data_IF_298195701763
#
_entry.id   IF_298195701763
#
_cell.length_a   1.000
_cell.length_b   1.000
_cell.length_c   1.000
_cell.angle_alpha   90.00
_cell.angle_beta   90.00
_cell.angle_gamma   90.00
#
_symmetry.space_group_name_H-M   'P 1'
#
loop_
_entity.id
_entity.type
_entity.pdbx_description
1 polymer ?
#
# COMPACT_ATOMS: atom_id res chain seq x y z
N UNK A 1 24.08 7.12 -25.95
CA UNK A 1 23.12 7.90 -26.36
C UNK A 1 22.16 8.99 -24.95
N UNK A 2 22.35 10.03 -25.52
CA UNK A 2 21.48 11.15 -24.30
C UNK A 2 20.73 10.89 -23.62
N UNK A 3 20.64 10.32 -22.40
CA UNK A 3 19.56 9.98 -21.47
C UNK A 3 18.55 11.22 -21.70
N UNK A 4 17.16 10.81 -22.51
CA UNK A 4 15.94 11.48 -22.48
C UNK A 4 15.84 12.05 -20.75
N UNK A 5 16.22 13.41 -20.42
CA UNK A 5 15.31 13.63 -19.18
C UNK A 5 13.99 13.96 -19.27
N UNK A 6 13.46 12.67 -20.10
CA UNK A 6 11.46 12.52 -19.92
C UNK A 6 10.97 12.21 -18.75
N UNK A 7 10.19 13.17 -18.50
CA UNK A 7 9.39 12.53 -17.04
C UNK A 7 8.83 11.27 -17.49
N UNK A 8 8.98 9.83 -16.67
CA UNK A 8 8.16 8.91 -16.54
C UNK A 8 7.19 8.80 -15.84
N UNK A 9 5.76 8.52 -15.99
CA UNK A 9 5.13 8.25 -14.82
C UNK A 9 4.15 6.91 -15.02
N UNK A 10 4.09 6.42 -13.98
CA UNK A 10 3.90 4.70 -13.89
C UNK A 10 2.74 4.41 -12.92
N UNK A 11 1.73 3.98 -13.09
CA UNK A 11 1.02 3.63 -12.54
C UNK A 11 0.60 1.99 -11.53
N UNK A 12 1.08 2.50 -10.22
CA UNK A 12 1.12 1.45 -9.29
C UNK A 12 -0.26 0.98 -9.03
N UNK A 13 -1.29 0.99 -9.23
CA UNK A 13 -2.36 0.50 -8.91
C UNK A 13 -2.79 -1.15 -9.49
N UNK A 14 -2.69 -1.43 -8.57
CA UNK A 14 -3.11 -3.29 -8.90
C UNK A 14 -4.58 -3.15 -10.04
N UNK A 15 -4.59 -3.86 -10.98
CA UNK A 15 -5.13 -3.80 -12.01
C UNK A 15 -6.13 -5.42 -12.11
N UNK A 16 -6.20 -6.01 -11.32
CA UNK A 16 -6.94 -6.92 -10.65
C UNK A 16 -7.45 -6.88 -8.85
N UNK A 17 -8.38 -7.62 -8.63
CA UNK A 17 -8.48 -7.90 -7.41
C UNK A 17 -7.60 -9.23 -6.27
N UNK A 18 -7.53 -8.97 -5.54
CA UNK A 18 -7.25 -9.85 -4.76
C UNK A 18 -7.20 -9.51 -3.41
N UNK A 19 -7.73 -10.64 -3.14
CA UNK A 19 -8.68 -11.05 -1.88
C UNK A 19 -7.11 -12.58 -1.58
N UNK A 20 -7.14 -13.41 -0.23
CA UNK A 20 -6.46 -14.48 0.38
C UNK A 20 -7.63 -14.39 1.48
N UNK A 21 -7.14 -16.28 2.16
CA UNK A 21 -7.92 -17.02 2.58
C UNK A 21 -8.70 -16.14 3.45
N UNK A 22 -10.03 -16.39 4.36
CA UNK A 22 -10.79 -15.65 4.88
C UNK A 22 -10.47 -15.13 6.23
N UNK A 23 -9.85 -14.39 6.32
CA UNK A 23 -9.24 -13.28 7.72
C UNK A 23 -10.38 -14.14 8.64
N UNK A 24 -10.20 -14.29 9.92
CA UNK A 24 -11.26 -15.01 10.50
C UNK A 24 -12.22 -14.21 10.83
N UNK A 25 -13.68 -14.66 10.92
CA UNK A 25 -14.87 -14.14 10.86
C UNK A 25 -15.27 -13.02 9.61
N UNK A 26 -14.43 -13.10 8.28
CA UNK A 26 -14.70 -12.68 7.31
C UNK A 26 -15.87 -13.87 6.53
N UNK A 27 -17.18 -13.82 6.62
CA UNK A 27 -18.21 -14.33 5.26
C UNK A 27 -17.50 -13.93 3.85
N UNK A 28 -16.81 -14.40 3.41
CA UNK A 28 -16.31 -14.15 1.67
C UNK A 28 -18.30 -14.41 0.90
N UNK A 29 -18.89 -13.59 0.83
CA UNK A 29 -20.56 -13.90 0.14
C UNK A 29 -20.27 -12.98 -0.67
N UNK A 30 -21.18 -13.42 -2.18
CA UNK A 30 -21.03 -12.33 -3.09
C UNK A 30 -22.14 -11.10 -2.52
N UNK A 31 -21.45 -10.13 -2.09
CA UNK A 31 -22.82 -9.15 -1.66
C UNK A 31 -23.70 -8.33 -2.78
N UNK A 32 -24.55 -8.78 -3.38
CA UNK A 32 -26.12 -7.72 -2.86
C UNK A 32 -26.73 -8.36 -3.34
N UNK A 33 -28.31 -8.44 -2.30
CA UNK A 33 -29.48 -8.89 -3.25
C UNK A 33 -29.88 -7.77 -3.90
N UNK A 34 -30.23 -8.18 -5.32
CA UNK A 34 -30.83 -7.25 -6.17
C UNK A 34 -31.49 -6.10 -5.89
N UNK A 35 -31.52 -4.47 -6.55
CA UNK A 35 -32.80 -3.55 -6.93
C UNK A 35 -33.05 -4.36 -8.16
N UNK A 36 -34.62 -4.67 -7.97
CA UNK A 36 -35.19 -4.81 -9.58
C UNK A 36 -34.67 -3.80 -10.72
N UNK A 37 -33.95 -3.99 -11.84
CA UNK A 37 -33.90 -3.23 -13.19
C UNK A 37 -32.97 -2.49 -13.18
N UNK A 38 -31.46 -2.82 -12.59
CA UNK A 38 -30.08 -2.27 -12.47
C UNK A 38 -29.36 -3.66 -13.50
N UNK A 39 -28.50 -3.16 -14.12
CA UNK A 39 -27.83 -4.19 -14.88
C UNK A 39 -25.99 -4.27 -14.52
N UNK A 40 -25.66 -3.35 -13.50
CA UNK A 40 -24.33 -3.41 -12.98
C UNK A 40 -24.50 -4.36 -11.55
N UNK A 41 -23.36 -5.87 -12.04
CA UNK A 41 -22.63 -6.49 -11.00
C UNK A 41 -21.54 -6.00 -10.19
N UNK A 42 -21.65 -6.02 -8.69
CA UNK A 42 -20.67 -5.46 -8.06
C UNK A 42 -19.84 -6.94 -7.29
N UNK A 43 -18.92 -7.48 -7.39
CA UNK A 43 -17.54 -8.43 -6.53
C UNK A 43 -17.66 -7.29 -5.34
N UNK A 44 -18.08 -7.71 -4.10
CA UNK A 44 -18.13 -7.50 -2.89
C UNK A 44 -17.47 -8.56 -2.01
N UNK A 45 -16.57 -8.53 -0.80
CA UNK A 45 -16.67 -9.54 0.43
C UNK A 45 -17.11 -8.47 1.43
N UNK A 46 -18.13 -9.25 2.29
CA UNK A 46 -18.18 -8.97 3.59
C UNK A 46 -17.53 -9.17 4.50
N UNK A 47 -16.75 -8.25 5.70
CA UNK A 47 -16.54 -8.62 7.05
C UNK A 47 -17.59 -8.69 8.21
N UNK A 48 -17.95 -9.52 8.96
CA UNK A 48 -18.82 -9.73 10.34
C UNK A 48 -18.51 -9.14 11.08
N UNK A 49 -18.44 -7.59 11.65
CA UNK A 49 -17.94 -7.41 12.87
C UNK A 49 -18.61 -8.06 13.99
N UNK A 50 -17.42 -7.99 15.46
CA UNK A 50 -18.33 -8.92 16.90
C UNK A 50 -19.77 -8.78 17.08
N UNK A 51 -20.59 -8.03 16.52
CA UNK A 51 -21.80 -8.01 16.94
C UNK A 51 -22.25 -8.06 15.40
N UNK A 52 -22.04 -8.55 15.02
CA UNK A 52 -22.98 -9.16 13.55
C UNK A 52 -23.42 -8.64 12.39
N UNK A 53 -22.95 -7.39 12.81
CA UNK A 53 -23.26 -6.69 11.27
C UNK A 53 -22.40 -6.42 10.24
N UNK A 54 -23.15 -6.73 9.05
CA UNK A 54 -22.69 -6.48 8.12
C UNK A 54 -21.06 -5.32 7.38
N UNK A 55 -19.95 -5.55 7.32
CA UNK A 55 -19.41 -4.56 6.83
C UNK A 55 -18.87 -4.70 5.05
N UNK A 56 -18.83 -3.96 4.18
CA UNK A 56 -18.09 -4.18 3.03
C UNK A 56 -17.00 -4.47 2.98
N UNK A 57 -16.18 -5.01 2.29
CA UNK A 57 -15.06 -5.10 2.54
C UNK A 57 -14.40 -5.01 1.28
N UNK A 58 -14.82 -3.90 0.20
CA UNK A 58 -14.89 -3.44 -1.05
C UNK A 58 -13.89 -2.86 -1.04
N UNK A 59 -13.15 -1.99 -0.01
CA UNK A 59 -12.16 -1.54 -0.40
C UNK A 59 -10.54 -1.90 0.07
N UNK A 60 -10.80 -3.10 0.79
CA UNK A 60 -9.34 -3.62 0.74
C UNK A 60 -8.99 -4.78 -0.28
N UNK A 61 -9.81 -4.58 -1.10
CA UNK A 61 -9.29 -5.90 -2.43
C UNK A 61 -8.46 -5.78 -3.44
N UNK A 62 -8.18 -4.36 -3.56
CA UNK A 62 -7.33 -3.58 -4.62
C UNK A 62 -6.26 -2.75 -4.25
N UNK A 63 -5.94 -1.90 -4.98
CA UNK A 63 -4.68 -0.64 -4.61
C UNK A 63 -5.55 0.60 -3.80
N UNK A 64 -5.50 0.70 -1.93
CA UNK A 64 -5.91 1.26 -1.17
C UNK A 64 -5.23 1.96 -0.60
N UNK A 65 -5.94 2.97 0.47
CA UNK A 65 -5.42 3.34 1.35
C UNK A 65 -6.12 3.15 3.10
N UNK A 66 -5.51 3.04 3.75
CA UNK A 66 -6.09 3.16 5.12
C UNK A 66 -6.12 4.63 6.15
N UNK A 67 -7.18 4.40 6.91
CA UNK A 67 -7.38 5.84 7.18
C UNK A 67 -7.44 5.21 9.14
N UNK A 68 -6.58 6.35 10.33
CA UNK A 68 -6.68 5.97 10.77
C UNK A 68 -8.17 5.75 11.99
N UNK A 69 -9.06 5.99 11.84
CA UNK A 69 -10.70 5.17 11.56
C UNK A 69 -10.97 3.06 11.95
N UNK A 70 -9.58 3.29 11.40
CA UNK A 70 -9.48 1.57 11.17
C UNK A 70 -9.38 0.86 12.02
N UNK A 71 -8.72 1.56 12.27
CA UNK A 71 -8.31 0.66 13.87
C UNK A 71 -7.98 1.66 15.43
N UNK A 72 -8.18 3.17 15.06
CA UNK A 72 -8.63 4.10 16.48
C UNK A 72 -10.05 4.38 16.77
N UNK A 73 -10.17 4.28 18.30
CA UNK A 73 -11.54 4.81 18.46
C UNK A 73 -11.48 6.42 18.31
N UNK A 74 -12.11 6.74 17.25
CA UNK A 74 -11.89 8.69 17.35
C UNK A 74 -11.26 9.05 16.51
N UNK A 75 -10.56 8.20 15.70
CA UNK A 75 -9.76 8.13 14.85
C UNK A 75 -9.89 9.29 13.22
N UNK A 76 -8.87 9.67 12.29
CA UNK A 76 -9.80 10.71 11.37
C UNK A 76 -9.68 9.79 10.11
N UNK A 77 -11.83 9.76 9.55
CA UNK A 77 -12.21 9.18 8.55
C UNK A 77 -11.10 10.09 7.71
N UNK A 78 -11.73 8.76 5.84
CA UNK A 78 -11.50 9.33 4.61
C UNK A 78 -11.73 11.18 4.44
N UNK A 79 -12.63 11.25 5.01
CA UNK A 79 -13.63 12.52 4.92
C UNK A 79 -12.92 13.54 5.76
N UNK A 80 -12.28 13.23 6.95
CA UNK A 80 -11.38 14.21 7.70
C UNK A 80 -9.56 14.46 6.88
N UNK A 81 -9.60 13.09 6.86
CA UNK A 81 -8.28 13.24 5.87
C UNK A 81 -7.99 14.01 5.02
N UNK A 82 -8.91 13.94 3.80
CA UNK A 82 -8.86 14.49 2.34
C UNK A 82 -9.36 15.94 2.37
N UNK A 83 -10.18 16.23 3.71
CA UNK A 83 -10.19 17.96 3.76
C UNK A 83 -9.12 18.14 4.42
N UNK A 84 -8.32 17.77 4.81
CA UNK A 84 -7.17 18.26 6.11
C UNK A 84 -5.84 18.66 5.18
N UNK A 85 -5.49 19.64 4.79
CA UNK A 85 -4.11 19.77 4.23
C UNK A 85 -3.35 19.61 4.80
N UNK A 86 -2.89 19.10 6.42
CA UNK A 86 -1.88 18.82 7.21
C UNK A 86 -1.62 17.24 7.02
N UNK A 87 -2.21 16.68 6.38
CA UNK A 87 -2.38 15.18 6.62
C UNK A 87 -1.30 14.92 5.21
N UNK A 88 -1.08 15.68 3.86
CA UNK A 88 -0.47 16.00 2.89
C UNK A 88 -0.77 14.69 1.53
N UNK A 89 -1.93 13.67 2.14
CA UNK A 89 -1.74 12.67 0.94
C UNK A 89 -2.90 12.74 -0.12
N UNK A 90 -3.27 14.14 -0.34
CA UNK A 90 -3.22 14.83 -1.28
C UNK A 90 -2.43 15.60 -1.94
N UNK A 91 -1.58 15.62 -1.76
CA UNK A 91 -0.47 15.76 -2.78
C UNK A 91 0.35 15.10 -2.87
N UNK A 92 1.21 15.70 -3.77
CA UNK A 92 2.19 14.76 -4.77
C UNK A 92 3.49 14.74 -3.94
N UNK A 93 3.87 13.74 -3.35
CA UNK A 93 4.86 13.20 -2.58
C UNK A 93 6.17 13.19 -2.95
N UNK A 94 7.23 13.41 -2.17
CA UNK A 94 8.79 12.66 -2.89
C UNK A 94 8.52 11.40 -1.99
N UNK A 95 8.76 10.43 -2.51
CA UNK A 95 9.08 8.88 -2.12
C UNK A 95 10.62 8.62 -2.37
N UNK A 96 11.06 7.49 -1.20
CA UNK A 96 12.22 6.70 -1.10
C UNK A 96 11.61 5.29 -1.89
N UNK A 97 11.96 5.09 -2.78
CA UNK A 97 11.84 2.92 -3.41
C UNK A 97 12.41 2.24 -3.17
N UNK A 98 11.90 1.26 -2.10
CA UNK A 98 12.74 0.24 -2.18
C UNK A 98 12.36 -1.16 -3.01
N UNK A 99 13.42 -1.21 -3.67
CA UNK A 99 13.02 -2.83 -4.58
C UNK A 99 13.95 -3.74 -3.59
N UNK A 100 12.60 -4.89 -3.12
CA UNK A 100 13.30 -5.76 -2.26
C UNK A 100 13.26 -7.56 -2.73
N UNK A 101 12.92 -7.32 -3.96
CA UNK A 101 12.87 -8.92 -4.51
C UNK A 101 13.66 -9.35 -4.97
N UNK A 102 14.96 -8.58 -4.60
CA UNK A 102 16.46 -9.27 -4.95
C UNK A 102 17.28 -9.23 -3.94
N UNK A 103 16.59 -9.18 -2.91
CA UNK A 103 17.33 -9.10 -1.64
C UNK A 103 18.23 -10.56 -1.05
N UNK A 104 19.08 -10.36 -0.75
CA UNK A 104 20.36 -11.60 -0.90
C UNK A 104 19.80 -12.36 0.38
N UNK A 105 19.39 -12.08 1.14
CA UNK A 105 19.03 -13.32 2.51
C UNK A 105 18.01 -14.10 2.13
N UNK A 106 18.26 -15.52 1.99
CA UNK A 106 17.05 -15.95 1.77
C UNK A 106 16.25 -16.16 2.56
N UNK A 107 16.70 -15.99 4.46
CA UNK A 107 15.89 -16.45 5.05
C UNK A 107 14.32 -15.81 5.20
N UNK A 108 14.54 -14.04 4.89
CA UNK A 108 13.12 -13.54 4.89
C UNK A 108 12.76 -13.47 3.16
N UNK A 109 13.54 -14.00 1.83
CA UNK A 109 12.40 -14.35 1.19
C UNK A 109 12.05 -15.34 0.91
N UNK A 110 11.32 -15.40 -0.05
CA UNK A 110 10.19 -16.74 -0.47
C UNK A 110 9.78 -17.11 -1.77
N UNK A 111 10.09 -18.21 -2.40
CA UNK A 111 10.03 -18.65 -4.02
C UNK A 111 9.07 -19.35 -4.07
N UNK A 112 7.83 -19.41 -4.84
CA UNK A 112 6.80 -20.10 -5.28
C UNK A 112 6.41 -20.07 -7.00
N UNK A 113 6.66 -20.94 -7.93
CA UNK A 113 6.28 -20.92 -8.93
C UNK A 113 7.11 -20.45 -9.88
N UNK A 114 8.47 -20.06 -9.68
CA UNK A 114 9.63 -19.14 -10.25
C UNK A 114 9.35 -17.67 -9.68
N UNK A 115 8.79 -16.82 -9.03
CA UNK A 115 8.40 -16.15 -8.25
C UNK A 115 9.26 -15.90 -6.75
N UNK A 116 10.20 -14.88 -6.80
CA UNK A 116 11.04 -14.90 -5.29
C UNK A 116 9.95 -13.37 -5.52
N UNK A 117 9.88 -13.63 -3.70
CA UNK A 117 9.46 -12.10 -3.46
C UNK A 117 10.42 -12.23 -1.62
N UNK A 118 10.30 -11.24 -1.20
CA UNK A 118 10.94 -10.68 0.54
C UNK A 118 9.55 -10.66 1.18
N UNK A 119 9.63 -11.86 2.31
CA UNK A 119 8.05 -12.04 2.70
C UNK A 119 8.01 -11.01 4.09
N UNK A 120 9.53 -10.93 4.41
CA UNK A 120 9.50 -10.30 5.69
C UNK A 120 10.66 -9.02 5.56
N UNK A 121 10.00 -7.99 5.85
CA UNK A 121 10.70 -6.64 5.28
C UNK A 121 11.36 -6.18 6.84
N UNK A 122 12.40 -6.47 7.24
CA UNK A 122 13.04 -5.94 8.40
C UNK A 122 13.63 -4.59 8.17
N UNK A 123 14.27 -4.09 9.64
CA UNK A 123 14.49 -2.87 9.76
C UNK A 123 15.95 -2.63 9.04
N UNK A 124 16.91 -3.42 9.21
CA UNK A 124 17.62 -3.46 8.14
C UNK A 124 17.18 -2.69 6.91
N UNK A 125 16.75 -3.06 6.18
CA UNK A 125 16.41 -3.40 4.72
C UNK A 125 16.03 -1.61 4.41
N UNK A 126 16.07 -1.17 5.44
CA UNK A 126 15.30 0.57 5.40
C UNK A 126 17.00 1.51 5.90
N UNK A 127 16.64 2.35 4.89
CA UNK A 127 17.73 3.48 5.28
C UNK A 127 17.24 3.94 6.46
N UNK A 128 18.64 4.69 6.77
CA UNK A 128 18.23 5.67 8.48
C UNK A 128 17.50 6.60 8.68
N UNK A 129 17.01 6.78 9.85
CA UNK A 129 15.77 7.83 10.14
C UNK A 129 16.18 8.93 9.37
N UNK A 130 17.95 9.21 9.53
CA UNK A 130 18.66 10.43 8.73
C UNK A 130 18.18 10.58 7.40
N UNK A 131 18.27 9.37 6.47
CA UNK A 131 18.01 9.62 5.30
C UNK A 131 16.58 9.84 5.34
N UNK A 132 15.91 8.35 5.81
CA UNK A 132 14.32 9.14 5.26
C UNK A 132 13.45 10.02 5.87
N UNK A 133 14.06 11.13 7.00
CA UNK A 133 13.73 12.45 7.00
C UNK A 133 14.02 13.31 5.77
N UNK A 134 14.71 12.99 4.70
CA UNK A 134 14.07 14.23 3.43
C UNK A 134 13.28 13.59 2.20
N UNK A 135 12.27 12.78 2.61
CA UNK A 135 11.28 12.00 1.60
C UNK A 135 9.69 12.22 2.63
N UNK A 136 8.67 12.15 2.08
CA UNK A 136 7.35 12.34 2.45
C UNK A 136 6.85 10.93 2.35
N UNK A 137 6.85 10.31 1.74
CA UNK A 137 6.89 8.64 1.76
C UNK A 137 7.87 7.46 1.57
N UNK A 138 7.86 6.32 1.65
CA UNK A 138 8.26 5.40 1.33
C UNK A 138 7.32 4.10 0.59
N UNK A 139 8.07 3.96 -0.46
CA UNK A 139 7.66 2.50 -1.38
C UNK A 139 7.91 1.59 -1.52
N UNK A 140 7.48 0.31 -0.66
CA UNK A 140 8.32 -1.11 -0.39
C UNK A 140 7.98 -2.01 -1.73
N UNK A 141 8.75 -2.44 -2.52
CA UNK A 141 8.41 -3.57 -3.70
C UNK A 141 9.03 -4.63 -3.28
N UNK A 142 8.64 -5.67 -2.61
CA UNK A 142 8.58 -6.92 -2.58
C UNK A 142 8.83 -7.82 -3.26
N UNK A 143 8.55 -7.80 -4.33
CA UNK A 143 7.98 -8.30 -5.43
C UNK A 143 6.68 -9.19 -5.86
N UNK A 144 6.02 -9.65 -4.51
CA UNK A 144 4.83 -10.06 -4.52
C UNK A 144 3.62 -9.58 -5.09
N UNK A 145 3.79 -7.95 -6.23
CA UNK A 145 2.88 -7.24 -6.83
C UNK A 145 2.94 -8.50 -7.85
N UNK A 146 3.65 -9.72 -8.56
CA UNK A 146 3.79 -10.23 -9.00
C UNK A 146 3.33 -11.76 -9.04
N UNK A 147 2.56 -12.02 -8.12
CA UNK A 147 1.74 -12.99 -7.47
C UNK A 147 0.10 -12.28 -7.30
N UNK A 148 -0.33 -11.02 -6.90
CA UNK A 148 -0.82 -10.72 -6.95
C UNK A 148 -1.39 -10.50 -8.16
N UNK A 149 -1.05 -10.08 -9.48
CA UNK A 149 -1.65 -10.08 -10.76
C UNK A 149 -1.90 -11.51 -11.08
N UNK A 150 -1.99 -12.50 -10.76
CA UNK A 150 -2.06 -13.83 -10.57
C UNK A 150 -3.70 -14.47 -10.53
N UNK A 151 -4.21 -13.42 -9.85
CA UNK A 151 -5.16 -13.63 -9.42
C UNK A 151 -5.29 -14.48 -7.93
N UNK A 152 -6.08 -14.25 -6.91
CA UNK A 152 -6.54 -15.24 -5.88
C UNK A 152 -6.34 -16.68 -5.56
N UNK A 153 -7.08 -17.20 -6.70
CA UNK A 153 -7.02 -18.44 -7.01
C UNK A 153 -6.10 -19.08 -6.96
N UNK A 154 -5.12 -18.36 -7.78
CA UNK A 154 -3.63 -19.02 -7.82
C UNK A 154 -3.01 -18.88 -6.68
N UNK A 155 -3.30 -18.12 -5.18
CA UNK A 155 -2.47 -17.95 -4.01
C UNK A 155 -3.58 -18.95 -3.69
N UNK A 156 -2.36 -20.02 -2.95
CA UNK A 156 -2.79 -21.53 -2.22
C UNK A 156 -1.82 -21.11 -1.05
N UNK A 157 -2.29 -21.78 0.26
CA UNK A 157 -1.29 -22.44 1.00
C UNK A 157 -0.37 -22.91 0.79
N UNK A 158 0.62 -23.31 1.59
CA UNK A 158 1.58 -23.91 1.73
C UNK A 158 1.28 -25.63 2.42
N UNK A 159 2.02 -26.63 2.24
CA UNK A 159 1.61 -27.67 2.70
C UNK A 159 1.20 -27.60 4.36
N UNK A 160 1.13 -26.76 5.30
CA UNK A 160 0.79 -26.54 6.79
C UNK A 160 -0.20 -25.63 6.76
N UNK A 161 -0.93 -24.81 5.82
CA UNK A 161 -1.84 -24.32 5.23
C UNK A 161 -1.37 -22.48 5.51
N UNK A 162 -0.19 -22.12 5.31
CA UNK A 162 0.13 -20.80 5.61
C UNK A 162 0.47 -20.34 4.36
N UNK A 163 -0.91 -19.31 4.16
CA UNK A 163 -0.34 -17.93 2.75
C UNK A 163 0.97 -17.10 3.53
N UNK A 164 2.07 -17.14 2.50
CA UNK A 164 3.14 -16.84 3.15
C UNK A 164 3.04 -15.51 2.01
N UNK A 165 2.85 -14.62 2.97
CA UNK A 165 2.51 -12.98 2.30
C UNK A 165 3.68 -11.82 3.00
N UNK A 166 4.04 -10.90 2.21
CA UNK A 166 5.25 -10.07 2.47
C UNK A 166 4.30 -8.91 3.56
N UNK A 167 5.58 -8.79 4.59
CA UNK A 167 4.85 -7.69 5.99
C UNK A 167 6.56 -7.24 6.26
N UNK A 168 5.81 -6.43 7.05
CA UNK A 168 6.97 -5.48 7.34
C UNK A 168 7.14 -5.79 9.45
N UNK A 169 7.88 -5.20 9.94
CA UNK A 169 8.45 -5.89 11.41
C UNK A 169 7.65 -4.46 12.21
N UNK A 170 7.61 -4.28 13.36
CA UNK A 170 7.42 -3.44 13.93
C UNK A 170 8.52 -2.34 14.01
N UNK A 171 9.34 -3.26 14.33
CA UNK A 171 10.68 -1.71 13.97
C UNK A 171 10.63 -1.38 12.55
N UNK A 172 10.74 -1.79 11.68
CA UNK A 172 10.64 -0.82 10.71
C UNK A 172 9.12 0.17 10.59
N UNK A 173 7.89 -0.22 11.34
CA UNK A 173 7.16 0.61 11.26
C UNK A 173 7.31 1.92 12.12
N UNK A 174 8.25 1.84 13.47
CA UNK A 174 8.59 2.57 14.34
C UNK A 174 9.65 3.42 13.62
N UNK A 175 10.48 2.72 12.76
CA UNK A 175 11.41 3.83 11.88
C UNK A 175 11.06 4.78 10.81
N UNK A 176 9.78 4.19 10.41
CA UNK A 176 9.14 5.28 9.24
C UNK A 176 8.28 6.23 10.41
N UNK A 177 7.80 5.81 11.37
CA UNK A 177 7.06 6.94 11.96
C UNK A 177 7.97 8.07 12.71
N UNK A 178 8.78 7.78 13.16
CA UNK A 178 10.22 8.09 13.72
C UNK A 178 10.96 9.15 12.34
N UNK A 179 11.32 8.50 11.50
CA UNK A 179 11.43 9.75 10.47
C UNK A 179 10.23 10.79 10.13
N UNK A 180 9.01 10.50 10.27
CA UNK A 180 7.98 11.20 9.98
C UNK A 180 7.31 11.28 8.84
N UNK A 181 7.61 10.39 8.31
CA UNK A 181 6.99 10.22 6.92
C UNK A 181 5.96 9.82 6.81
N UNK A 182 4.67 10.55 5.92
CA UNK A 182 3.51 10.86 5.80
C UNK A 182 2.89 9.50 5.57
N UNK A 183 3.24 8.51 4.79
CA UNK A 183 3.01 7.66 3.98
C UNK A 183 3.79 5.96 3.32
N UNK A 184 3.64 4.94 3.83
CA UNK A 184 4.19 3.66 3.22
C UNK A 184 3.61 3.23 2.71
N UNK A 185 3.97 2.83 1.63
CA UNK A 185 3.47 1.75 0.77
C UNK A 185 4.01 0.62 0.06
N UNK A 186 3.29 -0.65 0.05
CA UNK A 186 3.88 -1.89 -0.21
C UNK A 186 2.71 -2.64 -1.23
N UNK A 187 3.57 -3.27 -1.60
CA UNK A 187 3.00 -4.75 -2.75
C UNK A 187 2.56 -5.61 -2.31
N UNK A 188 2.08 -5.78 -0.82
CA UNK A 188 1.21 -6.50 -0.39
C UNK A 188 -0.17 -6.46 -0.43
N UNK A 189 -1.16 -7.05 -0.26
CA UNK A 189 -2.67 -7.40 0.04
C UNK A 189 -2.40 -6.71 2.00
N UNK A 190 -1.46 -6.58 2.85
CA UNK A 190 -1.46 -6.23 4.27
C UNK A 190 0.29 -5.92 4.68
N UNK A 191 0.15 -4.54 5.33
CA UNK A 191 1.63 -4.48 5.53
C UNK A 191 2.25 -5.39 6.96
N UNK A 192 0.95 -5.76 7.62
CA UNK A 192 1.29 -6.86 8.48
C UNK A 192 1.73 -8.59 8.04
N UNK A 193 2.64 -8.80 8.91
CA UNK A 193 2.62 -10.13 8.96
C UNK A 193 1.90 -11.01 9.35
N UNK A 194 0.71 -11.61 8.28
CA UNK A 194 -0.09 -12.85 8.80
C UNK A 194 0.16 -14.11 8.53
N UNK A 195 0.92 -14.81 9.41
CA UNK A 195 0.36 -16.11 9.55
C UNK A 195 -0.98 -16.38 9.54
N UNK A 196 -1.31 -16.80 8.71
CA UNK A 196 -2.57 -17.17 8.67
C UNK A 196 -2.38 -18.76 8.80
N UNK A 197 -2.26 -19.18 10.04
CA UNK A 197 -2.60 -20.53 10.29
C UNK A 197 -4.01 -20.44 11.23
N UNK A 198 -4.01 -22.47 11.84
CA UNK A 198 -5.35 -22.71 12.46
C UNK A 198 -4.07 -22.61 14.14
N UNK A 199 -4.72 -21.27 15.43
CA UNK A 199 -4.98 -20.32 15.07
C UNK A 199 -4.91 -19.67 14.61
N UNK A 200 -5.04 -18.31 14.46
CA UNK A 200 -4.97 -16.87 13.45
C UNK A 200 -4.11 -16.19 14.13
N UNK A 201 -2.52 -16.13 13.81
CA UNK A 201 -1.62 -15.25 14.48
C UNK A 201 -1.33 -14.19 13.83
N UNK A 202 -1.92 -12.89 14.01
CA UNK A 202 -2.02 -11.45 13.62
C UNK A 202 -0.48 -11.59 14.81
N UNK A 203 0.54 -11.34 13.98
CA UNK A 203 1.91 -10.67 14.71
C UNK A 203 2.68 -9.32 14.32
N UNK A 204 1.86 -8.61 15.25
CA UNK A 204 2.68 -7.19 15.11
C UNK A 204 1.32 -5.98 15.32
N UNK A 205 2.14 -5.11 15.54
CA UNK A 205 0.97 -3.68 16.25
C UNK A 205 1.72 -2.88 15.08
N UNK A 206 1.52 -3.16 13.76
CA UNK A 206 2.08 -2.41 12.55
C UNK A 206 1.37 -1.28 12.01
N UNK A 207 0.23 -1.46 11.97
CA UNK A 207 -1.45 -0.69 11.90
C UNK A 207 -1.24 -0.05 12.85
N UNK A 208 -2.08 -0.26 14.35
CA UNK A 208 -1.51 0.59 15.08
C UNK A 208 -0.76 2.11 15.41
N UNK A 209 1.04 1.35 15.15
CA UNK A 209 2.31 1.92 15.04
C UNK A 209 2.05 3.32 14.44
N UNK A 210 1.56 3.17 12.82
CA UNK A 210 1.76 3.64 11.85
C UNK A 210 0.48 4.80 12.02
N UNK A 211 -0.78 4.21 11.71
CA UNK A 211 -2.20 4.91 11.86
C UNK A 211 -2.55 5.80 13.37
N UNK A 212 -1.55 5.35 14.49
CA UNK A 212 -1.69 5.92 15.76
C UNK A 212 -0.57 6.77 16.09
N UNK A 213 0.40 7.21 14.94
CA UNK A 213 1.11 8.01 15.11
C UNK A 213 0.76 9.26 15.15
N UNK A 214 1.67 10.87 15.24
CA UNK A 214 1.22 12.02 15.91
C UNK A 214 1.92 12.72 14.60
N UNK A 215 2.20 13.41 13.56
CA UNK A 215 0.58 13.39 12.48
C UNK A 215 1.13 11.60 12.21
N UNK A 216 -0.51 10.92 11.53
CA UNK A 216 -0.34 9.57 11.42
C UNK A 216 0.56 9.63 10.68
N UNK A 217 1.05 8.02 9.90
CA UNK A 217 1.60 7.42 9.07
C UNK A 217 0.98 6.64 8.24
N UNK A 218 -0.15 7.20 7.23
CA UNK A 218 -0.75 6.39 6.06
C UNK A 218 0.05 5.53 5.20
N UNK A 219 -1.20 4.14 5.01
CA UNK A 219 -0.30 2.72 4.39
C UNK A 219 -1.44 2.86 3.10
N UNK A 220 -0.47 2.76 2.28
CA UNK A 220 -1.31 2.28 1.19
C UNK A 220 -0.97 0.58 0.57
N UNK A 221 -1.66 -0.08 0.33
CA UNK A 221 -1.86 -1.38 0.57
C UNK A 221 -1.99 -1.74 -1.09
N UNK A 222 -1.25 -3.39 -1.69
CA UNK A 222 -1.46 -4.09 -2.75
C UNK A 222 -1.05 -2.93 -4.06
N UNK A 223 -0.33 -2.42 -3.79
CA UNK A 223 0.53 -1.34 -4.82
C UNK A 223 1.05 -2.56 -6.13
N UNK A 224 1.47 -2.46 -7.24
CA UNK A 224 1.93 -3.06 -8.28
C UNK A 224 3.07 -3.04 -8.57
N UNK A 225 4.47 -2.53 -8.25
CA UNK A 225 5.80 -2.39 -9.14
C UNK A 225 6.44 -3.53 -9.77
N UNK A 226 5.30 -4.55 -9.95
CA UNK A 226 6.00 -5.74 -10.62
C UNK A 226 6.54 -5.58 -12.15
N UNK A 227 5.64 -4.47 -13.30
CA UNK A 227 5.95 -4.27 -14.26
C UNK A 227 6.83 -2.83 -14.10
N UNK A 228 7.11 -2.46 -13.63
CA UNK A 228 8.36 -1.26 -13.62
C UNK A 228 9.50 -1.41 -14.17
N UNK A 229 10.19 -2.50 -13.70
CA UNK A 229 11.62 -2.80 -14.78
C UNK A 229 11.17 -3.67 -15.81
N UNK A 230 10.06 -4.20 -16.29
CA UNK A 230 9.96 -4.77 -17.80
C UNK A 230 9.74 -3.51 -18.38
N UNK A 231 8.56 -2.84 -18.04
CA UNK A 231 8.18 -1.58 -18.78
C UNK A 231 8.97 -0.78 -19.18
N UNK A 232 9.56 -0.08 -18.25
CA UNK A 232 10.31 1.57 -18.30
C UNK A 232 12.03 0.89 -18.04
N UNK A 233 12.17 0.03 -17.74
CA UNK A 233 13.91 -0.84 -17.92
C UNK A 233 14.89 -0.75 -16.58
N UNK A 234 13.99 -0.72 -15.26
CA UNK A 234 14.76 -0.04 -14.17
C UNK A 234 13.38 0.29 -13.36
N UNK A 235 13.96 0.03 -11.72
CA UNK A 235 12.84 0.67 -10.63
C UNK A 235 14.10 1.93 -10.50
N UNK A 236 13.15 2.72 -10.19
CA UNK A 236 13.57 4.17 -9.68
C UNK A 236 14.00 4.32 -8.39
N UNK A 237 15.24 4.49 -7.60
CA UNK A 237 15.31 4.87 -6.16
C UNK A 237 14.73 5.69 -5.52
N UNK A 238 14.32 6.98 -6.33
CA UNK A 238 13.30 7.70 -5.62
C UNK A 238 12.36 8.53 -6.77
N UNK A 239 11.09 8.75 -5.72
CA UNK A 239 10.13 9.43 -6.97
C UNK A 239 8.69 10.12 -6.81
N UNK A 240 8.03 10.56 -7.76
CA UNK A 240 6.84 11.37 -7.01
C UNK A 240 5.67 10.56 -6.85
N UNK A 241 5.12 10.34 -5.77
CA UNK A 241 3.86 9.80 -5.31
C UNK A 241 2.52 10.45 -5.92
N UNK A 242 2.26 10.31 -6.17
CA UNK A 242 0.50 10.82 -6.14
C UNK A 242 -0.53 9.54 -5.64
N UNK A 243 -1.47 9.93 -4.61
CA UNK A 243 -2.29 8.88 -4.04
C UNK A 243 -3.30 9.76 -4.39
N UNK A 244 -4.38 9.14 -5.20
CA UNK A 244 -5.71 9.23 -5.57
C UNK A 244 -7.11 8.58 -4.75
N UNK A 245 -7.14 9.13 -3.33
CA UNK A 245 -8.58 7.90 -3.11
C UNK A 245 -9.79 8.18 -4.00
N UNK A 246 -10.36 7.05 -3.62
CA UNK A 246 -12.06 7.11 -4.09
C UNK A 246 -12.91 7.91 -3.06
N UNK A 247 -13.17 9.64 -3.57
CA UNK A 247 -13.84 10.16 -2.34
C UNK A 247 -15.62 10.20 -2.38
N UNK A 248 -15.78 9.31 -3.28
CA UNK A 248 -17.73 8.50 -3.08
C UNK A 248 -17.48 8.02 -1.45
N UNK A 249 -18.25 8.55 -0.89
CA UNK A 249 -18.78 7.92 0.69
C UNK A 249 -17.54 7.87 1.75
N UNK A 250 -16.82 9.37 1.23
CA UNK A 250 -15.67 9.52 2.49
C UNK A 250 -16.03 9.65 3.78
N UNK A 251 -17.03 10.07 4.26
CA UNK A 251 -17.54 10.17 5.44
C UNK A 251 -17.84 8.84 6.17
N UNK A 252 -17.16 8.59 7.68
CA UNK A 252 -17.00 7.30 8.27
C UNK A 252 -16.46 5.94 7.44
N UNK A 253 -15.90 6.35 6.44
CA UNK A 253 -14.94 5.40 5.62
C UNK A 253 -13.56 5.13 6.14
N UNK A 254 -13.02 3.69 6.75
CA UNK A 254 -11.93 3.55 7.08
C UNK A 254 -10.87 2.99 6.17
N UNK A 255 -10.99 2.83 5.05
CA UNK A 255 -10.17 2.74 3.95
C UNK A 255 -11.00 2.90 2.75
N UNK A 256 -10.39 3.51 1.59
CA UNK A 256 -11.19 3.54 0.46
C UNK A 256 -9.97 3.17 -1.21
N UNK A 257 -10.58 2.35 -1.98
CA UNK A 257 -9.81 2.66 -3.09
C UNK A 257 -8.91 3.58 -3.77
N UNK A 258 -7.83 3.24 -3.96
CA UNK A 258 -6.97 4.00 -4.61
C UNK A 258 -6.41 3.98 -5.98
N UNK A 259 -6.06 4.86 -6.88
CA UNK A 259 -4.93 5.12 -8.01
C UNK A 259 -3.93 5.73 -7.21
N UNK A 260 -2.77 4.94 -7.81
CA UNK A 260 -1.43 5.66 -6.91
C UNK A 260 -0.47 5.70 -8.49
N UNK A 261 0.19 6.78 -8.71
CA UNK A 261 1.19 7.17 -9.56
C UNK A 261 2.58 7.45 -8.98
N UNK A 262 3.67 6.53 -9.68
CA UNK A 262 4.67 6.98 -9.67
C UNK A 262 5.50 7.70 -10.58
N UNK A 263 5.89 9.19 -10.39
CA UNK A 263 6.98 9.81 -11.81
C UNK A 263 7.95 9.39 -11.39
N UNK A 264 9.19 9.82 -12.41
CA UNK A 264 10.60 9.84 -11.88
C UNK A 264 10.94 10.15 -13.45
N UNK A 265 11.93 10.47 -13.19
CA UNK A 265 13.47 10.75 -14.52
C UNK A 265 14.67 10.12 -14.52
N UNK A 266 14.35 9.67 -15.91
CA UNK A 266 16.01 8.49 -15.62
C UNK A 266 17.36 9.33 -15.82
N UNK A 267 18.41 8.55 -14.89
CA UNK A 267 19.60 9.57 -14.73
C UNK A 267 20.26 10.03 -13.45
N UNK A 268 20.99 11.26 -13.10
CA UNK A 268 21.65 11.23 -11.58
C UNK A 268 20.86 12.54 -11.19
N UNK A 269 20.10 13.23 -12.06
CA UNK A 269 19.63 14.62 -11.90
C UNK A 269 18.15 14.04 -11.12
N UNK A 270 17.78 13.37 -11.19
CA UNK A 270 16.38 12.97 -11.29
C UNK A 270 15.70 13.57 -9.44
N UNK A 271 16.37 13.48 -8.50
CA UNK A 271 16.17 13.90 -7.60
C UNK A 271 15.71 15.60 -7.75
N UNK A 272 16.72 16.44 -7.96
CA UNK A 272 16.17 18.00 -8.29
C UNK A 272 15.45 18.33 -9.28
N UNK A 273 14.98 17.20 -10.39
CA UNK A 273 13.72 17.60 -10.92
C UNK A 273 12.34 17.23 -10.20
N UNK A 274 12.10 16.23 -9.64
CA UNK A 274 11.43 15.98 -9.03
C UNK A 274 11.40 16.97 -8.03
N UNK A 275 12.08 17.37 -6.86
CA UNK A 275 12.04 18.71 -6.22
C UNK A 275 11.19 19.79 -6.88
N UNK A 276 11.63 20.43 -7.87
CA UNK A 276 11.45 21.14 -8.67
C UNK A 276 9.94 20.63 -9.29
N UNK A 277 9.63 19.93 -9.89
CA UNK A 277 8.36 19.61 -10.08
C UNK A 277 7.19 19.73 -8.99
N UNK A 278 7.58 18.88 -8.13
CA UNK A 278 6.74 19.19 -6.73
C UNK A 278 6.23 19.92 -6.30
N UNK A 279 7.19 21.17 -6.41
CA UNK A 279 7.15 22.64 -6.19
C UNK A 279 6.32 23.36 -6.76
N UNK A 280 6.33 23.27 -7.94
CA UNK A 280 5.36 23.70 -9.26
C UNK A 280 3.50 22.87 -9.26
N UNK A 281 3.89 21.70 -8.65
CA UNK A 281 2.63 21.06 -9.13
C UNK A 281 2.02 21.17 -7.31
N UNK A 282 2.68 21.40 -6.24
CA UNK A 282 2.02 21.56 -5.21
C UNK A 282 1.58 23.07 -4.92
N UNK A 283 -0.06 22.71 -4.57
CA UNK A 283 -0.81 24.28 -4.95
C UNK A 283 -0.16 25.36 -3.47
N UNK A 284 0.07 26.32 -3.86
CA UNK A 284 0.54 27.24 -3.04
C UNK A 284 -1.16 27.89 -2.05
N UNK A 285 -2.14 27.90 -2.24
CA UNK A 285 -2.81 28.72 -2.05
C UNK A 285 -4.40 27.40 -2.08
N UNK A 286 -4.35 25.83 -2.63
CA UNK A 286 -5.41 25.31 -2.22
C UNK A 286 -5.43 25.25 -0.89
N UNK A 287 -7.11 25.40 0.03
CA UNK A 287 -7.41 25.04 1.29
C UNK A 287 -6.65 26.01 2.32
N UNK A 288 -7.81 26.70 2.24
CA UNK A 288 -8.24 28.00 3.30
C UNK A 288 -9.46 27.35 4.12
#
# INVERSE_FOLDING_TARGET
MPMNDELIRYDLSLDVYFTYGPAANVLSKTVLPRRTGQPIFMRGEVGVKNDGQLRPMVAHNTTHIDMPVHFLDGGADLEAVLNNPAYRINFPMLARVLELSTWADPHVCYEREGRRYCELVTVEMLPSVEELRHYDALVILTGFGAVMRQGSERFQPDANGFYHMPGITVEVAQRVAEAGLALVAIDSPTVERQTQGHPLRMTGDVHPILLGHEPPVFILEAVAGDRLAPQVGFVPAEGMLEVIPRRANAKGADAAPARAFLSFYPGPANRQHLERLISLVTPRQIYG
#
